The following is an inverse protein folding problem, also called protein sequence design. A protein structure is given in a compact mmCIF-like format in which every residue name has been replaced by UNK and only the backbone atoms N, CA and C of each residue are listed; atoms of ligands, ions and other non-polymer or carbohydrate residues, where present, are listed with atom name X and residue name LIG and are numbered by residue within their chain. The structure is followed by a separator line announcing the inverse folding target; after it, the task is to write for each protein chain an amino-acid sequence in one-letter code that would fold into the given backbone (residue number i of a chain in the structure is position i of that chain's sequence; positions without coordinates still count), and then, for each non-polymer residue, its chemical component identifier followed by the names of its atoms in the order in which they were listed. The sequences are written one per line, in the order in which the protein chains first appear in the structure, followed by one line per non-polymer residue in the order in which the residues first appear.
data_IF_648793778516
#
_entry.id   IF_648793778516
#
_cell.length_a   1.000
_cell.length_b   1.000
_cell.length_c   1.000
_cell.angle_alpha   90.00
_cell.angle_beta   90.00
_cell.angle_gamma   90.00
#
_symmetry.space_group_name_H-M   'P 1'
#
loop_
_entity.id
_entity.type
_entity.pdbx_description
1 polymer ?
#
# COMPACT_ATOMS: atom_id res chain seq x y z
N UNK A 1 -19.14 -1.78 -3.99
CA UNK A 1 -18.61 -2.95 -3.06
C UNK A 1 -17.44 -3.55 -3.34
N UNK A 2 -16.30 -3.99 -2.94
CA UNK A 2 -15.34 -5.28 -3.22
C UNK A 2 -16.19 -6.08 -3.86
N UNK A 3 -15.83 -6.67 -4.78
CA UNK A 3 -16.43 -8.07 -5.12
C UNK A 3 -15.41 -9.13 -4.44
N UNK A 4 -14.25 -9.24 -4.11
CA UNK A 4 -13.30 -10.17 -3.04
C UNK A 4 -14.26 -9.89 -1.33
N UNK A 5 -14.92 -8.79 -1.34
CA UNK A 5 -15.35 -9.26 -0.01
C UNK A 5 -16.71 -10.19 -0.05
N UNK A 6 -17.81 -9.64 -0.69
CA UNK A 6 -18.90 -10.33 -1.40
C UNK A 6 -18.53 -11.58 -1.54
N UNK A 7 -17.91 -11.99 -2.33
CA UNK A 7 -17.45 -13.50 -2.39
C UNK A 7 -17.18 -14.19 -1.10
N UNK A 8 -15.78 -13.54 0.08
CA UNK A 8 -15.54 -14.07 1.22
C UNK A 8 -16.60 -13.78 1.89
N UNK A 9 -17.53 -13.19 2.31
CA UNK A 9 -18.84 -13.68 3.45
C UNK A 9 -19.76 -14.54 2.83
N UNK A 10 -19.55 -14.79 0.64
CA UNK A 10 -20.53 -15.71 0.55
C UNK A 10 -19.95 -17.21 0.78
N UNK A 11 -18.71 -17.35 0.63
CA UNK A 11 -17.93 -18.54 1.07
C UNK A 11 -17.93 -18.74 2.45
N UNK A 12 -17.90 -17.80 3.48
CA UNK A 12 -17.71 -17.99 4.49
C UNK A 12 -19.66 -18.01 5.28
N UNK A 13 -20.34 -18.23 4.84
CA UNK A 13 -21.58 -18.26 4.81
C UNK A 13 -21.84 -19.62 4.39
N UNK A 14 -21.90 -20.19 3.28
CA UNK A 14 -21.85 -21.03 2.62
C UNK A 14 -21.20 -22.52 3.86
N UNK A 15 -19.94 -22.06 4.22
CA UNK A 15 -18.72 -23.34 4.94
C UNK A 15 -19.78 -23.33 6.15
N UNK A 16 -20.47 -22.38 6.66
CA UNK A 16 -21.00 -22.33 7.87
C UNK A 16 -22.34 -23.60 7.88
N UNK A 17 -22.79 -22.72 7.08
CA UNK A 17 -24.15 -23.49 6.61
C UNK A 17 -23.28 -25.27 6.39
N UNK A 18 -22.76 -25.80 5.65
CA UNK A 18 -21.91 -27.13 5.66
C UNK A 18 -22.12 -28.07 7.14
N UNK A 19 -21.02 -26.48 7.46
CA UNK A 19 -21.07 -27.47 9.23
C UNK A 19 -22.15 -27.74 10.39
N UNK A 20 -23.00 -26.67 9.90
CA UNK A 20 -24.20 -27.02 10.64
C UNK A 20 -25.52 -27.90 10.57
N UNK A 21 -25.26 -28.04 8.76
CA UNK A 21 -26.05 -29.27 8.25
C UNK A 21 -25.38 -30.35 8.43
N UNK A 22 -24.05 -30.96 8.96
CA UNK A 22 -23.50 -31.59 9.41
C UNK A 22 -23.84 -32.23 10.97
N UNK A 23 -23.99 -31.34 11.75
CA UNK A 23 -24.52 -31.43 12.83
C UNK A 23 -25.69 -31.84 13.15
N UNK A 24 -26.49 -31.15 12.24
CA UNK A 24 -28.10 -31.10 12.21
C UNK A 24 -28.34 -32.54 11.59
N UNK A 25 -27.50 -33.26 11.13
CA UNK A 25 -27.82 -34.90 10.81
C UNK A 25 -27.16 -36.04 11.63
N UNK A 26 -26.44 -35.61 12.86
CA UNK A 26 -25.59 -36.02 13.55
C UNK A 26 -26.69 -37.25 14.51
N UNK A 27 -26.58 -38.28 14.91
CA UNK A 27 -27.47 -38.80 15.65
C UNK A 27 -26.66 -39.36 16.74
N UNK A 28 -26.18 -38.60 17.10
CA UNK A 28 -24.90 -39.10 18.25
C UNK A 28 -25.73 -39.13 19.61
N UNK A 29 -26.27 -37.80 19.66
CA UNK A 29 -27.01 -37.65 20.82
C UNK A 29 -28.16 -38.41 21.24
N UNK A 30 -29.05 -38.98 19.99
CA UNK A 30 -29.90 -40.19 20.16
C UNK A 30 -29.19 -41.43 20.25
N UNK A 31 -28.09 -42.39 19.93
CA UNK A 31 -27.80 -43.31 20.35
C UNK A 31 -27.31 -43.09 21.61
N UNK A 32 -26.75 -42.13 21.89
CA UNK A 32 -26.51 -41.97 23.36
C UNK A 32 -27.54 -42.26 24.39
N UNK A 33 -28.93 -41.61 24.12
CA UNK A 33 -30.27 -41.59 24.70
C UNK A 33 -29.99 -42.89 25.11
N UNK A 34 -30.34 -43.55 24.07
CA UNK A 34 -31.00 -45.02 24.24
C UNK A 34 -29.62 -46.54 25.01
N UNK A 35 -28.31 -45.80 24.61
CA UNK A 35 -27.57 -46.59 25.11
C UNK A 35 -27.40 -46.17 26.70
N UNK A 36 -27.22 -45.15 26.97
CA UNK A 36 -27.12 -44.57 28.90
C UNK A 36 -28.52 -44.51 29.37
N UNK A 37 -29.38 -45.01 28.98
CA UNK A 37 -31.10 -44.77 29.64
C UNK A 37 -31.59 -43.48 29.93
N UNK A 38 -30.55 -42.28 29.60
CA UNK A 38 -31.03 -40.82 29.63
C UNK A 38 -32.63 -40.17 29.60
N UNK A 39 -33.37 -41.51 29.35
CA UNK A 39 -34.75 -41.42 28.92
C UNK A 39 -35.35 -39.88 28.53
N UNK A 40 -34.87 -39.97 27.74
CA UNK A 40 -35.25 -38.13 27.05
C UNK A 40 -35.83 -38.62 25.79
N UNK A 41 -37.13 -37.62 25.66
CA UNK A 41 -37.98 -37.86 24.60
C UNK A 41 -37.40 -36.62 23.26
N UNK A 42 -37.38 -37.76 22.06
CA UNK A 42 -36.96 -37.24 20.98
C UNK A 42 -37.16 -35.27 21.05
N UNK A 43 -37.88 -35.28 21.50
CA UNK A 43 -38.09 -33.66 21.30
C UNK A 43 -37.06 -32.92 22.24
N UNK A 44 -36.75 -32.97 23.03
CA UNK A 44 -36.08 -32.88 24.14
C UNK A 44 -34.63 -32.71 23.74
N UNK A 45 -33.87 -33.94 22.82
CA UNK A 45 -32.87 -34.18 21.82
C UNK A 45 -33.02 -32.71 21.11
N UNK A 46 -34.05 -33.11 20.34
CA UNK A 46 -34.10 -31.58 19.35
C UNK A 46 -33.58 -30.78 19.44
N UNK A 47 -34.75 -29.79 20.29
CA UNK A 47 -34.18 -28.91 21.23
C UNK A 47 -32.70 -28.75 21.64
N UNK A 48 -31.82 -29.67 22.42
CA UNK A 48 -30.86 -29.82 23.01
C UNK A 48 -29.53 -29.40 21.45
N UNK A 49 -30.22 -30.22 20.72
CA UNK A 49 -29.39 -30.13 19.80
C UNK A 49 -29.52 -29.01 18.97
N UNK A 50 -30.50 -28.45 18.63
CA UNK A 50 -30.72 -27.28 18.04
C UNK A 50 -30.04 -25.86 18.55
N UNK A 51 -30.09 -25.83 19.98
CA UNK A 51 -29.56 -24.78 20.87
C UNK A 51 -27.96 -25.19 20.70
N UNK A 52 -27.21 -26.16 20.79
CA UNK A 52 -25.91 -26.24 20.31
C UNK A 52 -25.96 -25.97 19.61
N UNK A 53 -26.48 -26.24 17.94
CA UNK A 53 -25.83 -25.71 16.89
C UNK A 53 -26.07 -24.25 16.95
N UNK A 54 -26.85 -23.53 17.00
CA UNK A 54 -27.21 -21.83 17.06
C UNK A 54 -26.20 -21.41 17.98
N UNK A 55 -25.52 -21.63 19.15
CA UNK A 55 -24.71 -21.44 19.98
C UNK A 55 -22.96 -21.41 19.27
N UNK A 56 -22.93 -22.54 18.43
CA UNK A 56 -21.83 -22.93 17.61
C UNK A 56 -21.83 -21.93 16.61
N UNK A 57 -23.16 -21.71 15.88
CA UNK A 57 -23.08 -20.54 14.49
C UNK A 57 -22.49 -18.98 15.39
N UNK A 58 -22.87 -18.78 16.01
CA UNK A 58 -23.07 -17.55 16.87
C UNK A 58 -21.74 -17.43 17.27
N UNK A 59 -20.84 -18.34 17.76
CA UNK A 59 -19.74 -18.00 18.52
C UNK A 59 -18.17 -18.24 17.22
N UNK A 60 -18.71 -19.53 16.36
CA UNK A 60 -17.80 -19.46 14.94
C UNK A 60 -17.84 -17.91 14.80
N UNK A 61 -19.65 -17.23 14.18
CA UNK A 61 -19.47 -15.82 13.41
C UNK A 61 -18.50 -14.75 13.71
N UNK A 62 -19.00 -14.81 15.31
CA UNK A 62 -18.24 -13.84 16.03
C UNK A 62 -16.69 -13.96 16.10
N UNK A 63 -16.14 -14.96 16.10
CA UNK A 63 -14.88 -15.58 16.12
C UNK A 63 -14.10 -15.02 14.45
N UNK A 64 -15.22 -15.27 13.61
CA UNK A 64 -14.39 -15.07 12.34
C UNK A 64 -14.62 -13.37 11.93
N UNK A 65 -15.61 -12.79 12.57
CA UNK A 65 -15.67 -11.49 12.46
C UNK A 65 -14.50 -10.73 13.65
N UNK A 66 -14.00 -11.33 14.46
CA UNK A 66 -12.94 -10.65 15.05
C UNK A 66 -11.26 -10.92 13.99
N UNK A 67 -11.42 -12.39 13.65
CA UNK A 67 -10.49 -12.52 13.08
C UNK A 67 -10.06 -11.50 11.52
N UNK A 68 -11.08 -11.46 10.81
CA UNK A 68 -11.12 -10.60 9.68
C UNK A 68 -11.29 -8.90 10.67
N UNK A 69 -11.38 -8.61 11.29
CA UNK A 69 -10.98 -7.18 11.51
C UNK A 69 -9.54 -6.99 12.53
N UNK A 70 -9.01 -8.06 13.11
CA UNK A 70 -8.05 -7.99 13.14
C UNK A 70 -6.67 -8.12 12.20
N UNK A 71 -7.14 -8.31 11.35
CA UNK A 71 -5.98 -8.94 10.08
C UNK A 71 -6.47 -7.97 9.01
N UNK A 72 -7.26 -6.73 9.08
CA UNK A 72 -8.05 -5.60 8.56
C UNK A 72 -8.14 -6.44 6.92
N UNK A 73 -8.84 -7.54 6.66
CA UNK A 73 -9.11 -8.06 5.83
C UNK A 73 -9.66 -7.62 4.63
N UNK A 74 -10.81 -6.75 5.38
CA UNK A 74 -11.40 -6.03 4.26
C UNK A 74 -10.86 -4.87 3.82
N UNK A 75 -9.99 -3.92 4.29
CA UNK A 75 -9.35 -3.19 3.70
C UNK A 75 -7.83 -3.44 2.83
N UNK A 76 -7.22 -4.62 3.25
CA UNK A 76 -6.34 -5.53 2.32
C UNK A 76 -7.25 -5.95 0.80
N UNK A 77 -8.19 -6.35 0.59
CA UNK A 77 -9.08 -6.67 -0.25
C UNK A 77 -9.61 -5.56 -0.92
N UNK A 78 -9.98 -4.25 -0.22
CA UNK A 78 -10.15 -2.85 -1.08
C UNK A 78 -8.78 -2.30 -1.81
N UNK A 79 -7.34 -2.50 -0.74
CA UNK A 79 -6.36 -2.38 -2.08
C UNK A 79 -5.58 -3.20 -2.96
N UNK A 80 -6.14 -4.52 -2.36
CA UNK A 80 -5.81 -4.64 -3.93
C UNK A 80 -6.71 -5.25 -5.10
N UNK A 81 -7.69 -4.73 -4.88
CA UNK A 81 -8.98 -4.52 -5.71
C UNK A 81 -8.43 -2.72 -6.68
N UNK A 82 -8.19 -1.96 -6.04
CA UNK A 82 -7.43 -0.93 -6.46
C UNK A 82 -6.17 -0.79 -7.35
N UNK A 83 -5.45 -1.96 -6.51
CA UNK A 83 -3.62 -2.26 -6.99
C UNK A 83 -4.35 -2.80 -8.88
N UNK A 84 -5.52 -4.07 -8.32
CA UNK A 84 -5.71 -4.41 -9.72
C UNK A 84 -5.89 -3.99 -11.17
N UNK A 85 -6.82 -2.99 -10.26
CA UNK A 85 -7.89 -2.46 -11.54
C UNK A 85 -6.86 -1.22 -12.14
N UNK A 86 -5.98 -0.54 -11.05
CA UNK A 86 -4.17 0.20 -11.44
C UNK A 86 -3.64 -0.62 -12.62
N UNK A 87 -3.43 -1.21 -12.18
CA UNK A 87 -2.49 -2.33 -13.31
C UNK A 87 -3.07 -2.35 -14.35
N UNK A 88 -4.45 -3.06 -14.93
CA UNK A 88 -4.79 -3.50 -15.92
C UNK A 88 -4.98 -1.95 -16.37
N UNK A 89 -5.40 -1.07 -16.05
CA UNK A 89 -5.11 0.41 -16.54
C UNK A 89 -4.08 0.45 -17.15
N UNK A 90 -2.75 0.60 -16.41
CA UNK A 90 -1.61 0.77 -16.88
C UNK A 90 -1.29 0.03 -17.88
N UNK A 91 -1.39 -1.15 -18.18
CA UNK A 91 -0.82 -2.20 -18.71
C UNK A 91 -1.66 -2.11 -20.56
N UNK A 92 -3.00 -1.95 -20.29
CA UNK A 92 -3.16 -1.10 -21.30
C UNK A 92 -2.93 -0.11 -22.14
N UNK A 93 -3.09 0.80 -20.92
CA UNK A 93 -2.18 2.00 -21.62
C UNK A 93 -0.53 1.62 -22.26
N UNK A 94 0.37 0.82 -21.64
CA UNK A 94 1.28 0.26 -22.33
C UNK A 94 0.74 -0.64 -23.22
N UNK A 95 -0.24 -0.78 -23.53
CA UNK A 95 -0.30 -2.15 -25.02
C UNK A 95 0.24 -3.30 -24.65
N UNK A 96 -0.05 -3.44 -23.67
CA UNK A 96 0.43 -5.43 -22.93
C UNK A 96 -0.70 -5.60 -22.52
N UNK A 97 -1.07 -7.09 -23.04
CA UNK A 97 -2.00 -8.23 -22.78
C UNK A 97 -1.89 -8.65 -21.15
N UNK A 98 -1.01 -9.00 -21.04
CA UNK A 98 -0.82 -9.42 -19.64
C UNK A 98 -0.04 -8.41 -19.16
N UNK A 99 -0.02 -8.71 -17.42
CA UNK A 99 0.50 -7.54 -16.85
C UNK A 99 1.80 -7.85 -16.81
N UNK A 100 2.73 -7.58 -15.19
CA UNK A 100 4.09 -7.68 -15.02
C UNK A 100 4.70 -9.54 -15.23
N UNK A 101 5.51 -9.76 -17.04
CA UNK A 101 5.62 -10.80 -16.97
C UNK A 101 6.83 -10.82 -16.10
N UNK A 102 7.10 -12.07 -15.52
CA UNK A 102 8.47 -12.24 -14.74
C UNK A 102 9.42 -12.27 -15.56
N UNK A 103 10.33 -11.44 -15.19
CA UNK A 103 11.26 -10.70 -15.31
C UNK A 103 12.42 -11.06 -14.42
N UNK A 104 13.40 -12.18 -14.89
CA UNK A 104 14.42 -12.80 -13.70
C UNK A 104 15.00 -11.72 -12.84
N UNK A 105 14.74 -11.67 -11.37
CA UNK A 105 15.33 -10.48 -9.83
C UNK A 105 16.45 -9.81 -10.49
N UNK A 106 17.07 -9.66 -11.41
CA UNK A 106 18.30 -9.20 -11.79
C UNK A 106 17.84 -7.97 -12.39
N UNK A 107 16.26 -8.10 -13.61
CA UNK A 107 16.33 -6.85 -14.09
C UNK A 107 15.20 -6.27 -13.62
N UNK A 108 14.45 -6.42 -12.42
CA UNK A 108 13.81 -5.73 -11.99
C UNK A 108 14.27 -5.11 -10.66
N UNK A 109 15.61 -5.59 -10.57
CA UNK A 109 16.55 -5.03 -9.69
C UNK A 109 17.21 -3.64 -10.46
N UNK A 110 17.64 -4.00 -11.85
CA UNK A 110 17.85 -3.08 -12.91
C UNK A 110 17.05 -2.21 -12.98
N UNK A 111 15.62 -2.30 -13.64
CA UNK A 111 14.36 -1.53 -13.44
C UNK A 111 14.42 -0.49 -12.29
N UNK A 112 14.78 -1.10 -11.34
CA UNK A 112 14.51 -0.17 -9.75
C UNK A 112 15.66 1.18 -9.59
N UNK A 113 16.69 0.32 -10.07
CA UNK A 113 18.28 1.12 -9.84
C UNK A 113 17.88 1.77 -10.87
N UNK A 114 17.48 1.69 -12.35
CA UNK A 114 17.19 3.08 -13.59
C UNK A 114 16.89 4.30 -12.84
N UNK A 115 15.28 3.85 -12.20
CA UNK A 115 14.71 5.09 -11.86
C UNK A 115 15.24 5.54 -10.55
N UNK A 116 15.67 4.68 -9.67
CA UNK A 116 16.17 5.98 -8.91
C UNK A 116 17.60 6.41 -9.01
N UNK A 117 18.47 5.91 -10.52
CA UNK A 117 19.53 6.67 -10.90
C UNK A 117 18.90 7.71 -11.45
N UNK A 118 18.16 7.69 -12.12
CA UNK A 118 17.22 8.79 -13.24
C UNK A 118 16.62 10.00 -12.17
N UNK A 119 16.11 9.80 -11.11
CA UNK A 119 16.15 11.17 -10.22
C UNK A 119 17.09 11.55 -9.18
N UNK A 120 18.68 10.70 -9.15
CA UNK A 120 19.73 11.14 -8.52
C UNK A 120 20.00 12.09 -9.70
N UNK A 121 20.16 11.70 -10.68
CA UNK A 121 20.42 12.64 -12.39
C UNK A 121 19.69 13.57 -11.98
N UNK A 122 18.56 13.90 -12.30
CA UNK A 122 17.94 14.96 -12.48
C UNK A 122 17.90 16.10 -11.37
N UNK A 123 18.12 15.23 -10.41
CA UNK A 123 18.31 16.24 -8.71
C UNK A 123 19.58 17.18 -9.24
N UNK A 124 20.66 16.39 -10.00
CA UNK A 124 21.80 16.54 -9.67
C UNK A 124 22.40 17.81 -11.00
N UNK A 125 21.03 17.75 -12.15
CA UNK A 125 21.35 18.33 -13.05
C UNK A 125 20.52 19.78 -12.30
N UNK A 126 19.56 19.71 -11.32
CA UNK A 126 19.12 21.12 -10.96
C UNK A 126 20.05 21.30 -10.16
N UNK A 127 20.98 21.14 -9.41
CA UNK A 127 22.17 21.80 -8.62
C UNK A 127 22.76 22.38 -9.37
N UNK A 128 23.23 21.72 -10.21
CA UNK A 128 24.62 21.92 -10.98
C UNK A 128 23.53 23.41 -11.70
N UNK A 129 22.38 23.79 -12.24
CA UNK A 129 22.20 24.68 -12.67
C UNK A 129 21.79 25.77 -11.71
N UNK A 130 21.47 25.52 -10.44
CA UNK A 130 21.31 26.47 -9.69
C UNK A 130 23.31 27.00 -9.11
N UNK A 131 24.03 26.14 -9.13
CA UNK A 131 25.11 26.67 -8.57
C UNK A 131 25.61 27.59 -9.86
N UNK A 132 25.54 27.38 -11.08
CA UNK A 132 25.68 28.57 -12.47
C UNK A 132 24.81 29.27 -12.34
N UNK A 133 23.96 29.36 -11.87
CA UNK A 133 22.94 30.25 -11.57
C UNK A 133 24.13 31.51 -10.38
N UNK A 134 24.33 31.04 -9.66
CA UNK A 134 25.19 31.50 -8.78
C UNK A 134 26.59 31.77 -8.75
N UNK A 135 27.58 31.23 -9.81
CA UNK A 135 28.03 32.05 -10.03
C UNK A 135 28.44 32.65 -10.89
N UNK A 136 27.36 32.96 -12.03
CA UNK A 136 27.00 33.96 -13.08
C UNK A 136 26.46 35.33 -11.88
N UNK A 137 25.90 35.33 -11.00
CA UNK A 137 25.73 36.31 -10.27
C UNK A 137 26.69 36.95 -8.97
N UNK A 138 27.82 35.72 -8.21
CA UNK A 138 29.31 36.45 -8.10
C UNK A 138 30.21 36.94 -9.34
N UNK A 139 30.32 36.38 -10.89
CA UNK A 139 31.18 36.72 -11.65
C UNK A 139 30.53 38.52 -12.21
N UNK A 140 29.23 38.71 -11.89
CA UNK A 140 28.86 40.11 -12.41
C UNK A 140 29.31 41.30 -11.24
N UNK A 141 28.88 40.63 -9.95
CA UNK A 141 29.23 40.97 -8.49
C UNK A 141 30.77 41.25 -8.63
N UNK A 142 31.45 40.65 -8.91
CA UNK A 142 32.89 40.64 -8.96
C UNK A 142 33.50 41.73 -10.24
N UNK A 143 32.61 41.88 -11.22
CA UNK A 143 33.46 42.76 -12.28
C UNK A 143 33.00 44.46 -12.07
N UNK A 144 31.70 44.24 -11.40
CA UNK A 144 31.56 45.46 -10.79
C UNK A 144 32.09 46.14 -9.78
N UNK A 145 32.50 45.13 -8.89
CA UNK A 145 33.41 45.78 -7.70
C UNK A 145 34.84 46.31 -8.35
N UNK A 146 35.40 45.35 -9.45
CA UNK A 146 36.57 45.91 -10.24
C UNK A 146 36.30 46.93 -10.83
N UNK A 147 35.43 47.56 -11.57
CA UNK A 147 35.05 48.77 -12.60
C UNK A 147 35.25 49.87 -10.90
N UNK A 148 34.43 49.57 -10.18
CA UNK A 148 34.51 50.78 -8.79
C UNK A 148 36.09 51.07 -8.41
N UNK A 149 36.52 49.96 -8.19
CA UNK A 149 38.27 50.34 -7.69
C UNK A 149 38.79 50.89 -9.12
N UNK A 150 38.92 50.02 -10.55
CA UNK A 150 39.81 51.48 -11.15
C UNK A 150 39.28 52.70 -11.08
N UNK A 151 37.93 53.16 -11.25
CA UNK A 151 37.14 54.53 -10.48
C UNK A 151 38.59 55.17 -9.92
N UNK A 152 38.29 54.70 -8.38
CA UNK A 152 38.51 55.42 -7.44
C UNK A 152 40.22 55.14 -7.74
N UNK A 153 41.20 54.46 -8.09
CA UNK A 153 42.38 54.42 -8.20
C UNK A 153 42.36 55.73 -9.40
N UNK A 154 41.78 55.71 -10.34
CA UNK A 154 41.91 56.89 -11.30
C UNK A 154 41.57 58.35 -10.60
N UNK A 155 40.56 58.35 -9.81
CA UNK A 155 40.22 59.45 -8.75
C UNK A 155 41.74 60.03 -7.78
N UNK A 156 42.11 59.03 -7.01
CA UNK A 156 43.08 58.79 -6.26
C UNK A 156 44.25 59.75 -7.00
N UNK A 157 45.00 58.79 -8.34
CA UNK A 157 45.66 59.24 -9.25
C UNK A 157 45.45 60.97 -9.26
N UNK A 158 44.60 61.50 -9.76
CA UNK A 158 44.27 62.64 -10.45
C UNK A 158 44.42 63.93 -8.99
N UNK A 159 43.82 62.87 -8.09
CA UNK A 159 43.77 64.22 -6.60
C UNK A 159 45.50 64.48 -6.27
N UNK A 160 46.16 63.36 -6.38
CA UNK A 160 47.69 63.30 -6.05
C UNK A 160 48.47 64.46 -7.03
N UNK A 161 47.92 64.18 -8.17
CA UNK A 161 48.66 65.15 -9.46
C UNK A 161 48.33 66.34 -9.19
N UNK A 162 46.76 66.55 -8.87
CA UNK A 162 46.63 67.78 -8.36
C UNK A 162 47.10 68.52 -7.08
N UNK A 163 47.87 67.80 -6.19
CA UNK A 163 48.52 68.29 -5.01
C UNK A 163 50.03 68.18 -5.36
N UNK A 164 50.54 67.82 -6.46
CA UNK A 164 52.15 67.85 -6.81
C UNK A 164 52.14 69.06 -7.62
N UNK A 165 51.53 69.69 -8.46
CA UNK A 165 51.38 70.96 -9.24
C UNK A 165 50.65 72.38 -8.17
#
# INVERSE_FOLDING_TARGET
MSIRREELAKMLDTSLKTFTGVLSESKDLSKLNNHSKLNMSKTEIDVIMSRMIQKTQIKVQEKTNELIKENHILEQFDELEQLTKASIELNQELGRETGYNFVKPKRDIALHLSDSTNKMIDAADAEIKKLEEQLNIEEEEFDRRNQVLKQLTTIIESQQEKLRN
#
